data_IF_505176568012
#
_entry.id   IF_505176568012
#
_cell.length_a   1.000
_cell.length_b   1.000
_cell.length_c   1.000
_cell.angle_alpha   90.00
_cell.angle_beta   90.00
_cell.angle_gamma   90.00
#
_symmetry.space_group_name_H-M   'P 1'
#
loop_
_entity.id
_entity.type
_entity.pdbx_description
1 polymer ?
#
# COMPACT_ATOMS: atom_id res chain seq x y z
N UNK A 1 25.65 9.87 28.34
CA UNK A 1 24.67 9.66 28.89
C UNK A 1 23.24 10.13 27.50
N UNK A 2 23.48 11.24 27.00
CA UNK A 2 22.79 11.48 26.02
C UNK A 2 22.50 10.76 24.61
N UNK A 3 23.76 10.22 24.46
CA UNK A 3 24.32 9.75 23.00
C UNK A 3 23.51 8.19 22.80
N UNK A 4 23.48 7.63 24.14
CA UNK A 4 22.29 6.38 24.11
C UNK A 4 20.96 6.53 24.08
N UNK A 5 20.22 7.76 24.27
CA UNK A 5 18.77 8.73 24.45
C UNK A 5 18.60 8.17 22.96
N UNK A 6 19.52 9.41 22.02
CA UNK A 6 19.58 9.22 20.95
C UNK A 6 18.99 7.99 19.88
N UNK A 7 20.09 6.73 19.69
CA UNK A 7 20.18 5.74 19.71
C UNK A 7 19.05 4.95 19.64
N UNK A 8 18.69 5.01 21.50
CA UNK A 8 17.11 4.36 21.30
C UNK A 8 15.93 4.90 20.84
N UNK A 9 16.20 6.16 20.31
CA UNK A 9 15.24 6.78 19.96
C UNK A 9 14.70 6.73 18.41
N UNK A 10 16.13 6.19 17.79
CA UNK A 10 16.06 5.93 16.61
C UNK A 10 15.65 4.28 16.17
N UNK A 11 15.78 3.37 17.14
CA UNK A 11 15.80 2.43 16.69
C UNK A 11 13.81 1.92 17.81
N UNK A 12 13.27 2.91 17.89
CA UNK A 12 12.07 3.25 18.31
C UNK A 12 11.09 3.75 16.55
N UNK A 13 11.79 4.23 15.86
CA UNK A 13 11.07 4.46 14.51
C UNK A 13 11.08 3.09 13.66
N UNK A 14 11.88 2.34 13.55
CA UNK A 14 12.04 1.24 13.06
C UNK A 14 10.94 0.21 13.33
N UNK A 15 9.83 0.27 14.29
CA UNK A 15 8.83 -0.30 14.54
C UNK A 15 7.31 -0.35 13.83
N UNK A 16 7.18 1.41 13.19
CA UNK A 16 6.20 1.78 12.36
C UNK A 16 6.68 1.25 10.89
N UNK A 17 7.79 0.73 10.73
CA UNK A 17 8.01 0.20 8.95
C UNK A 17 7.00 -0.78 9.59
N UNK A 18 7.67 -1.71 10.41
CA UNK A 18 7.12 -3.25 10.10
C UNK A 18 5.85 -3.23 10.17
N UNK A 19 4.61 -2.60 10.87
CA UNK A 19 3.23 -2.28 11.37
C UNK A 19 2.52 -2.42 9.66
N UNK A 20 2.99 -2.21 8.84
CA UNK A 20 1.99 -1.85 7.80
C UNK A 20 2.27 -3.33 6.74
N UNK A 21 1.33 -4.49 7.11
CA UNK A 21 1.34 -5.67 6.37
C UNK A 21 -0.01 -6.09 5.48
N UNK A 22 -0.06 -5.74 4.04
CA UNK A 22 -0.77 -5.83 2.97
C UNK A 22 -1.90 -6.89 3.92
N UNK A 23 -2.83 -6.48 3.93
CA UNK A 23 -3.93 -7.48 4.61
C UNK A 23 -5.13 -7.73 2.97
N UNK A 24 -4.89 -8.08 1.98
CA UNK A 24 -5.56 -7.89 0.63
C UNK A 24 -4.93 -7.70 -0.75
N UNK A 25 -5.30 -8.57 -1.89
CA UNK A 25 -4.88 -8.53 -2.95
C UNK A 25 -6.29 -8.43 -4.03
N UNK A 26 -6.44 -7.38 -4.69
CA UNK A 26 -7.03 -7.48 -5.85
C UNK A 26 -6.69 -7.96 -7.54
N UNK A 27 -7.10 -8.90 -8.11
CA UNK A 27 -6.79 -9.34 -9.37
C UNK A 27 -7.56 -9.18 -9.93
N UNK A 28 -7.73 -9.23 -11.20
CA UNK A 28 -9.19 -9.42 -12.52
C UNK A 28 -8.60 -8.95 -13.77
N UNK A 29 -9.25 -9.02 -14.32
CA UNK A 29 -9.18 -8.46 -16.60
C UNK A 29 -10.02 -7.51 -16.35
N UNK A 30 -9.61 -6.71 -16.92
CA UNK A 30 -10.60 -5.37 -17.81
C UNK A 30 -11.02 -5.82 -19.05
N UNK A 31 -12.56 -6.17 -19.15
CA UNK A 31 -12.98 -6.65 -20.61
C UNK A 31 -13.99 -5.62 -21.13
N UNK A 32 -14.15 -5.17 -22.25
CA UNK A 32 -15.46 -4.70 -22.80
C UNK A 32 -17.26 -5.28 -22.88
N UNK A 33 -17.34 -4.89 -23.57
CA UNK A 33 -19.42 -5.84 -23.27
C UNK A 33 -19.15 -6.57 -24.24
N UNK A 34 -18.21 -7.04 -25.07
CA UNK A 34 -17.80 -7.89 -26.10
C UNK A 34 -16.93 -8.64 -25.52
N UNK A 35 -16.37 -9.08 -24.43
CA UNK A 35 -15.64 -9.80 -23.75
C UNK A 35 -13.90 -9.83 -23.78
N UNK A 36 -13.59 -8.37 -25.21
CA UNK A 36 -12.36 -8.18 -25.29
C UNK A 36 -11.46 -7.09 -23.87
N UNK A 37 -9.97 -8.20 -23.83
CA UNK A 37 -9.16 -7.35 -23.40
C UNK A 37 -9.29 -5.59 -22.82
N UNK A 38 -9.26 -4.71 -22.25
CA UNK A 38 -9.12 -3.45 -22.40
C UNK A 38 -7.42 -3.46 -22.16
N UNK A 39 -6.55 -3.45 -22.91
CA UNK A 39 -5.13 -2.91 -22.51
C UNK A 39 -4.86 -0.98 -22.50
N UNK A 40 -4.16 -1.39 -21.04
CA UNK A 40 -3.51 0.32 -20.81
C UNK A 40 -4.59 1.11 -19.74
N UNK A 41 -5.78 0.23 -19.35
CA UNK A 41 -7.00 0.70 -18.62
C UNK A 41 -6.15 1.31 -17.55
N UNK A 42 -6.63 2.35 -16.93
CA UNK A 42 -6.19 3.11 -15.61
C UNK A 42 -7.15 2.75 -14.27
N UNK A 43 -6.62 2.07 -13.21
CA UNK A 43 -7.20 1.40 -12.81
C UNK A 43 -6.93 2.55 -11.13
N UNK A 44 -8.02 3.32 -10.57
CA UNK A 44 -7.60 3.17 -9.24
C UNK A 44 -8.44 2.77 -8.19
N UNK A 45 -7.57 2.24 -6.97
CA UNK A 45 -8.26 1.75 -5.65
C UNK A 45 -7.91 2.23 -4.81
N UNK A 46 -8.81 2.18 -3.71
CA UNK A 46 -9.19 3.31 -2.72
C UNK A 46 -9.13 2.28 -1.26
N UNK A 47 -8.63 2.23 -0.17
CA UNK A 47 -8.64 1.17 0.80
C UNK A 47 -9.35 2.29 1.45
N UNK A 48 -10.56 2.51 1.69
CA UNK A 48 -11.81 2.90 2.94
C UNK A 48 -11.53 3.00 4.29
N UNK A 49 -10.61 2.39 4.86
CA UNK A 49 -9.79 2.31 6.53
C UNK A 49 -9.04 2.93 6.60
N UNK A 50 -7.69 2.82 5.24
CA UNK A 50 -6.40 3.50 5.44
C UNK A 50 -6.61 4.82 4.99
N UNK A 51 -7.73 4.94 3.86
CA UNK A 51 -7.83 6.07 3.05
C UNK A 51 -6.53 6.11 1.98
N UNK A 52 -5.61 5.42 1.46
CA UNK A 52 -4.68 4.95 1.02
C UNK A 52 -5.04 4.71 -0.51
N UNK A 53 -4.83 5.30 -1.30
CA UNK A 53 -5.36 5.25 -3.06
C UNK A 53 -4.28 4.65 -3.44
N UNK A 54 -4.18 3.85 -4.69
CA UNK A 54 -3.01 3.56 -5.45
C UNK A 54 -3.68 3.36 -7.02
N UNK A 55 -2.96 4.09 -8.03
CA UNK A 55 -2.99 4.13 -9.38
C UNK A 55 -2.40 3.28 -10.05
N UNK A 56 -2.87 2.31 -11.29
CA UNK A 56 -2.08 1.22 -12.20
C UNK A 56 -2.50 1.60 -13.00
#
# INVERSE_FOLDING_TARGET
MKNFTLAFLFLLTAIAAAAQTPTAGVTGRVTDVNGAVVAGATIKITNLDTNRTLQI
#
